data_IF_300987661857
#
_entry.id   IF_300987661857
#
_cell.length_a   1.000
_cell.length_b   1.000
_cell.length_c   1.000
_cell.angle_alpha   90.00
_cell.angle_beta   90.00
_cell.angle_gamma   90.00
#
_symmetry.space_group_name_H-M   'P 1'
#
loop_
_entity.id
_entity.type
_entity.pdbx_description
1 polymer ?
#
# COMPACT_ATOMS: atom_id res chain seq x y z
N UNK A 1 -1.22 6.86 1.02
CA UNK A 1 -0.07 5.85 0.11
C UNK A 1 0.11 6.56 -1.03
N UNK A 2 -0.34 6.22 -1.67
CA UNK A 2 -1.04 7.34 -2.94
C UNK A 2 -1.37 8.44 -2.96
N UNK A 3 -0.47 9.52 -3.32
CA UNK A 3 -0.76 10.37 -3.21
C UNK A 3 -0.71 11.25 -4.68
N UNK A 4 -2.07 11.37 -5.47
CA UNK A 4 -2.23 12.59 -6.69
C UNK A 4 -2.15 13.74 -6.43
N UNK A 5 -2.08 14.38 -7.45
CA UNK A 5 -1.86 15.76 -7.69
C UNK A 5 -3.30 16.76 -6.87
N UNK A 6 -2.96 17.77 -5.78
CA UNK A 6 -3.95 18.12 -5.17
C UNK A 6 -4.14 19.33 -6.14
N UNK A 7 -5.51 19.74 -6.04
CA UNK A 7 -6.09 21.33 -6.96
C UNK A 7 -5.44 22.14 -6.59
N UNK A 8 -4.63 22.81 -5.86
CA UNK A 8 -4.20 23.52 -5.42
C UNK A 8 -2.71 24.05 -5.03
N UNK A 9 -2.00 22.78 -5.53
CA UNK A 9 -0.33 23.03 -5.11
C UNK A 9 0.14 23.31 -6.64
N UNK A 10 0.80 24.77 -6.75
CA UNK A 10 1.46 25.17 -7.60
C UNK A 10 2.42 23.93 -8.51
N UNK A 11 3.09 23.48 -7.40
CA UNK A 11 4.43 22.57 -7.88
C UNK A 11 3.71 20.92 -7.39
N UNK A 12 4.67 20.45 -8.99
CA UNK A 12 4.41 18.98 -9.71
C UNK A 12 5.27 18.27 -9.10
N UNK A 13 6.50 18.71 -8.35
CA UNK A 13 7.72 18.01 -7.95
C UNK A 13 8.49 19.14 -7.57
N UNK A 14 9.32 18.48 -6.54
CA UNK A 14 10.25 19.10 -5.23
C UNK A 14 11.30 18.70 -5.43
N UNK A 15 12.28 18.39 -6.57
CA UNK A 15 13.54 18.04 -6.73
C UNK A 15 13.50 17.60 -8.06
N UNK A 16 15.31 17.90 -8.58
CA UNK A 16 15.41 17.42 -10.17
C UNK A 16 16.93 17.57 -10.25
N UNK A 17 17.53 15.99 -10.62
CA UNK A 17 18.76 16.16 -9.88
C UNK A 17 19.58 15.41 -11.14
N UNK A 18 20.91 15.59 -11.31
CA UNK A 18 21.81 14.85 -12.57
C UNK A 18 22.65 13.99 -11.15
N UNK A 19 22.65 12.84 -11.06
CA UNK A 19 23.48 12.09 -10.05
C UNK A 19 24.61 11.22 -10.91
N UNK A 20 25.91 11.44 -10.87
CA UNK A 20 26.74 10.50 -11.48
C UNK A 20 27.72 10.01 -10.17
N UNK A 21 28.35 8.37 -10.55
CA UNK A 21 29.12 8.17 -10.19
C UNK A 21 30.66 8.08 -10.36
N UNK A 22 31.56 8.40 -9.18
CA UNK A 22 32.62 8.07 -9.70
C UNK A 22 33.56 7.04 -9.59
N UNK A 23 34.83 6.57 -10.02
CA UNK A 23 35.34 5.67 -10.18
C UNK A 23 35.52 4.71 -8.87
N UNK A 24 35.46 5.75 -7.79
CA UNK A 24 35.33 5.16 -6.38
C UNK A 24 34.15 4.87 -5.31
N UNK A 25 33.39 4.81 -6.10
CA UNK A 25 31.91 4.41 -6.00
C UNK A 25 31.30 6.17 -5.11
N UNK A 26 31.64 6.76 -4.54
CA UNK A 26 31.24 8.31 -4.54
C UNK A 26 30.32 8.88 -5.46
N UNK A 27 28.66 9.78 -5.15
CA UNK A 27 28.24 9.99 -6.08
C UNK A 27 28.68 11.74 -6.14
N UNK A 28 28.17 12.36 -7.65
CA UNK A 28 28.34 14.04 -7.60
C UNK A 28 27.02 14.53 -7.76
N UNK A 29 26.31 15.20 -7.67
CA UNK A 29 24.97 15.43 -7.39
C UNK A 29 24.85 16.97 -8.48
N UNK A 30 24.43 17.09 -9.12
CA UNK A 30 24.04 18.36 -10.08
C UNK A 30 22.90 18.53 -10.19
N UNK A 31 22.30 19.77 -9.25
CA UNK A 31 20.71 20.02 -9.31
C UNK A 31 20.28 21.17 -10.01
N UNK A 32 19.40 20.78 -10.49
CA UNK A 32 18.84 20.79 -11.88
C UNK A 32 17.28 22.00 -11.48
N UNK A 33 16.45 21.90 -10.84
CA UNK A 33 15.52 22.16 -9.97
C UNK A 33 15.68 21.65 -8.37
N UNK A 34 14.99 22.77 -7.73
CA UNK A 34 14.78 22.64 -5.98
C UNK A 34 13.64 23.58 -5.81
N UNK A 35 12.77 23.01 -5.06
CA UNK A 35 12.09 23.99 -4.24
C UNK A 35 12.02 24.56 -3.29
N UNK A 36 13.20 23.67 -2.12
CA UNK A 36 13.84 24.19 -1.00
C UNK A 36 15.30 23.77 -0.95
N UNK A 37 16.41 24.43 -0.85
CA UNK A 37 17.76 24.04 -0.98
C UNK A 37 17.94 22.99 0.52
N UNK A 38 17.28 23.16 1.76
CA UNK A 38 17.57 22.26 2.51
C UNK A 38 16.76 20.79 2.22
N UNK A 39 16.01 20.71 1.38
CA UNK A 39 15.76 18.88 1.39
C UNK A 39 16.58 18.56 0.52
N UNK A 40 17.69 18.92 -0.32
CA UNK A 40 18.23 18.55 -0.96
C UNK A 40 19.68 17.55 -0.21
N UNK A 41 20.47 18.18 0.41
CA UNK A 41 21.41 17.53 1.37
C UNK A 41 21.47 16.37 2.32
N UNK A 42 20.23 16.29 2.45
CA UNK A 42 19.66 15.27 3.14
C UNK A 42 19.22 13.97 2.45
N UNK A 43 18.49 14.07 1.13
CA UNK A 43 18.07 13.64 0.37
C UNK A 43 19.19 12.68 -0.50
N UNK A 44 20.17 13.65 -0.85
CA UNK A 44 21.66 13.30 -1.84
C UNK A 44 21.91 12.16 -1.03
N UNK A 45 22.24 12.05 0.23
CA UNK A 45 22.64 11.16 0.65
C UNK A 45 22.49 9.20 0.80
N UNK A 46 21.06 9.87 0.16
CA UNK A 46 20.34 8.29 0.35
C UNK A 46 20.47 8.13 -1.14
N UNK A 47 19.76 9.15 -1.99
CA UNK A 47 19.54 8.94 -3.21
C UNK A 47 20.97 8.25 -4.67
N UNK A 48 22.22 8.44 -4.30
CA UNK A 48 22.47 8.19 -4.88
C UNK A 48 22.87 6.77 -4.90
N UNK A 49 22.52 5.86 -3.54
CA UNK A 49 22.07 4.77 -3.64
C UNK A 49 21.68 3.52 -4.42
N UNK A 50 20.13 4.63 -4.49
CA UNK A 50 19.08 3.76 -4.89
C UNK A 50 18.71 4.35 -6.57
N UNK A 51 19.70 5.45 -7.13
CA UNK A 51 20.07 5.53 -8.53
C UNK A 51 21.38 4.51 -8.93
N UNK A 52 21.83 3.77 -8.55
CA UNK A 52 22.83 3.13 -8.65
C UNK A 52 22.82 1.43 -7.24
N UNK A 53 21.75 1.19 -7.64
CA UNK A 53 21.26 -0.12 -6.56
C UNK A 53 22.35 -1.49 -6.65
N UNK A 54 22.94 -1.22 -7.29
CA UNK A 54 23.79 -2.73 -7.95
C UNK A 54 24.95 -2.15 -8.50
N UNK A 55 26.20 -2.18 -7.50
CA UNK A 55 27.40 -1.36 -7.84
C UNK A 55 28.30 -2.33 -8.48
N UNK A 56 28.12 -3.50 -8.16
CA UNK A 56 29.23 -4.14 -8.39
C UNK A 56 28.64 -5.12 -9.45
N UNK A 57 27.10 -5.10 -10.12
CA UNK A 57 26.88 -5.83 -11.43
C UNK A 57 26.92 -4.42 -12.91
N UNK A 58 27.55 -4.77 -13.67
CA UNK A 58 28.12 -4.17 -15.37
C UNK A 58 26.47 -4.11 -15.27
N UNK A 59 25.86 -3.20 -15.96
CA UNK A 59 24.80 -2.71 -16.82
C UNK A 59 25.36 -3.34 -18.28
N UNK A 60 24.04 -4.01 -18.96
CA UNK A 60 24.68 -4.32 -19.98
C UNK A 60 25.01 -2.45 -20.97
N UNK A 61 26.71 -2.53 -21.81
CA UNK A 61 26.67 -1.73 -22.32
C UNK A 61 25.34 -1.15 -22.94
N UNK A 62 25.49 0.53 -23.14
CA UNK A 62 24.14 1.48 -23.78
C UNK A 62 23.32 0.91 -23.64
N UNK A 63 22.85 0.26 -22.47
CA UNK A 63 21.09 0.32 -22.13
C UNK A 63 20.90 1.55 -21.14
N UNK A 64 19.93 2.03 -20.93
CA UNK A 64 19.00 3.07 -20.45
C UNK A 64 17.78 2.19 -19.87
N UNK A 65 17.86 2.65 -18.51
CA UNK A 65 16.71 2.32 -17.40
C UNK A 65 15.99 3.20 -17.16
N UNK A 66 14.81 3.15 -17.25
CA UNK A 66 13.67 3.82 -16.51
C UNK A 66 12.60 2.94 -15.37
N UNK A 67 13.04 3.69 -14.26
CA UNK A 67 11.95 3.37 -12.98
C UNK A 67 11.90 3.70 -11.93
N UNK A 68 11.55 3.67 -10.89
CA UNK A 68 11.00 4.09 -9.99
C UNK A 68 10.74 3.54 -8.23
N UNK A 69 10.97 4.09 -7.52
CA UNK A 69 11.18 4.04 -6.11
C UNK A 69 10.82 5.17 -4.82
N UNK A 70 10.37 4.53 -3.69
CA UNK A 70 9.29 5.73 -2.78
C UNK A 70 10.75 5.92 -1.73
N UNK A 71 10.86 7.28 -0.79
CA UNK A 71 11.32 7.57 0.63
C UNK A 71 10.51 7.16 0.95
N UNK A 72 10.09 6.96 2.35
CA UNK A 72 9.22 7.28 3.48
C UNK A 72 9.73 7.84 4.75
N UNK A 73 9.17 8.81 4.80
CA UNK A 73 9.51 9.57 6.03
C UNK A 73 9.39 9.04 7.37
N UNK A 74 9.39 9.20 8.87
CA UNK A 74 8.73 9.06 10.42
C UNK A 74 7.19 9.29 10.13
N UNK A 75 6.48 10.06 9.58
CA UNK A 75 5.38 10.50 9.28
C UNK A 75 4.20 9.11 8.00
N UNK A 76 5.29 8.52 7.66
CA UNK A 76 4.77 7.29 6.96
C UNK A 76 4.03 8.23 5.16
N UNK A 77 4.62 9.66 4.91
CA UNK A 77 4.90 9.94 4.14
C UNK A 77 5.65 9.59 2.90
N UNK A 78 5.32 9.60 1.74
CA UNK A 78 6.01 8.64 0.27
C UNK A 78 6.91 10.08 -0.13
N UNK A 79 7.59 10.03 -0.29
CA UNK A 79 8.98 10.97 -1.20
C UNK A 79 8.72 9.90 -2.93
N UNK A 80 8.54 10.39 -3.84
CA UNK A 80 7.96 9.22 -4.93
C UNK A 80 9.60 9.81 -5.99
N UNK A 81 10.46 8.80 -5.94
CA UNK A 81 11.62 8.58 -7.20
C UNK A 81 11.53 8.55 -8.39
N UNK A 82 11.84 9.05 -9.74
CA UNK A 82 11.72 8.96 -11.05
C UNK A 82 12.85 8.44 -11.52
N UNK A 83 13.35 7.75 -12.13
CA UNK A 83 14.65 8.12 -12.46
C UNK A 83 14.95 7.63 -14.00
N UNK A 84 15.64 8.05 -14.78
CA UNK A 84 16.15 7.76 -16.09
C UNK A 84 18.00 7.89 -15.72
N UNK A 85 18.22 6.22 -15.89
CA UNK A 85 19.92 6.29 -16.02
C UNK A 85 20.26 5.89 -16.86
N UNK A 86 21.32 6.24 -17.52
CA UNK A 86 22.19 5.61 -18.32
C UNK A 86 24.21 5.17 -18.01
N UNK A 87 24.24 4.17 -18.43
CA UNK A 87 25.30 3.64 -18.53
C UNK A 87 26.64 4.05 -20.28
N UNK A 88 27.31 5.21 -20.17
CA UNK A 88 28.39 5.51 -21.06
C UNK A 88 29.91 5.39 -20.57
N UNK A 89 30.36 4.54 -21.54
CA UNK A 89 31.77 4.34 -21.10
C UNK A 89 32.48 4.46 -20.08
N UNK A 90 31.61 3.58 -19.38
CA UNK A 90 32.08 2.97 -18.00
C UNK A 90 31.29 4.08 -16.96
N UNK A 91 30.99 5.17 -17.46
CA UNK A 91 30.13 6.05 -16.38
C UNK A 91 28.80 6.12 -16.82
N UNK A 92 28.42 6.08 -14.91
CA UNK A 92 27.18 5.68 -14.65
C UNK A 92 26.44 7.31 -14.46
N UNK A 93 25.53 7.48 -15.21
CA UNK A 93 24.56 9.05 -14.88
C UNK A 93 22.91 8.43 -14.79
N UNK A 94 22.59 9.55 -13.86
CA UNK A 94 20.84 9.24 -13.75
C UNK A 94 20.59 10.44 -13.85
N UNK A 95 19.70 10.83 -14.28
CA UNK A 95 18.45 11.86 -13.91
C UNK A 95 17.37 11.72 -12.91
N UNK A 96 16.87 12.27 -11.58
CA UNK A 96 15.89 11.50 -11.13
C UNK A 96 15.08 12.83 -10.67
N UNK A 97 14.09 12.63 -10.79
CA UNK A 97 12.93 13.82 -10.77
C UNK A 97 12.08 13.04 -9.07
N UNK A 98 12.18 13.86 -8.19
CA UNK A 98 11.27 13.73 -6.53
C UNK A 98 9.91 14.33 -6.61
N UNK A 99 9.07 13.82 -6.63
CA UNK A 99 7.90 14.43 -6.12
C UNK A 99 7.28 13.82 -5.09
N UNK A 100 6.12 14.44 -4.27
CA UNK A 100 5.40 14.19 -3.58
C UNK A 100 4.10 13.33 -4.20
N UNK A 101 3.99 13.63 -5.12
CA UNK A 101 2.84 13.21 -6.12
C UNK A 101 3.64 11.39 -6.93
N UNK A 102 2.58 10.75 -7.51
CA UNK A 102 2.41 9.33 -8.07
C UNK A 102 2.04 9.56 -9.39
N UNK A 103 2.65 10.41 -9.92
CA UNK A 103 2.37 9.85 -11.91
C UNK A 103 3.23 9.25 -12.75
N UNK A 104 3.45 8.08 -12.39
CA UNK A 104 4.75 7.38 -13.24
C UNK A 104 4.84 7.51 -14.65
N UNK A 105 4.11 7.52 -15.41
CA UNK A 105 4.73 7.63 -16.77
C UNK A 105 4.75 8.77 -17.30
N UNK A 106 3.83 9.67 -16.60
CA UNK A 106 4.18 11.41 -16.93
C UNK A 106 5.62 11.85 -16.49
N UNK A 107 5.98 11.78 -14.99
CA UNK A 107 7.37 11.62 -14.55
C UNK A 107 8.56 10.99 -15.09
N UNK A 108 8.41 9.66 -15.25
CA UNK A 108 9.22 9.04 -16.27
C UNK A 108 9.31 9.59 -17.58
N UNK A 109 8.59 10.17 -18.26
CA UNK A 109 8.73 10.89 -19.56
C UNK A 109 9.13 12.08 -19.41
N UNK A 110 9.00 13.04 -18.59
CA UNK A 110 9.55 14.23 -17.88
C UNK A 110 11.32 13.91 -17.72
N UNK A 111 11.75 13.54 -16.80
CA UNK A 111 12.79 12.96 -16.27
C UNK A 111 13.75 12.30 -17.72
N UNK A 112 13.27 11.40 -19.18
CA UNK A 112 14.02 11.44 -20.16
C UNK A 112 13.97 12.41 -21.17
N UNK A 113 12.88 13.49 -20.86
CA UNK A 113 13.16 14.44 -21.30
C UNK A 113 14.17 15.48 -20.85
N UNK A 114 14.46 15.66 -19.90
CA UNK A 114 15.70 16.32 -18.83
C UNK A 114 16.77 15.41 -19.15
N UNK A 115 16.79 14.67 -19.35
CA UNK A 115 18.34 14.45 -19.58
C UNK A 115 18.80 14.47 -21.21
N UNK A 116 17.43 14.71 -22.29
CA UNK A 116 17.70 14.80 -23.56
C UNK A 116 17.65 16.51 -23.74
N UNK A 117 17.27 17.65 -22.74
CA UNK A 117 17.64 19.11 -22.93
C UNK A 117 19.08 18.99 -22.21
N UNK A 118 19.40 18.08 -21.28
CA UNK A 118 20.67 18.23 -20.48
C UNK A 118 21.64 18.36 -21.23
N UNK A 119 21.57 16.87 -22.15
CA UNK A 119 22.72 16.92 -23.16
C UNK A 119 23.20 17.72 -24.30
N UNK A 120 22.14 18.65 -24.15
CA UNK A 120 22.39 20.08 -24.81
C UNK A 120 23.15 21.00 -23.79
N UNK A 121 22.80 21.44 -22.61
CA UNK A 121 23.07 22.53 -21.86
C UNK A 121 21.81 22.13 -20.59
N UNK A 122 22.25 22.11 -19.32
CA UNK A 122 21.72 22.89 -18.19
C UNK A 122 20.65 24.02 -18.10
N UNK A 123 21.05 24.69 -18.73
CA UNK A 123 20.09 25.78 -18.83
C UNK A 123 18.63 25.64 -19.72
N UNK A 124 18.92 24.50 -20.47
CA UNK A 124 18.19 23.74 -21.77
C UNK A 124 16.99 22.96 -20.61
N UNK A 125 17.46 22.19 -20.02
CA UNK A 125 16.58 21.50 -18.98
C UNK A 125 15.97 22.41 -17.62
N UNK A 126 16.84 23.07 -17.42
CA UNK A 126 15.80 24.06 -16.93
C UNK A 126 14.36 24.45 -17.15
N UNK A 127 14.97 25.35 -18.36
CA UNK A 127 14.03 26.17 -19.13
C UNK A 127 12.88 24.61 -19.28
N UNK A 128 13.50 24.07 -19.71
CA UNK A 128 11.75 22.86 -19.61
C UNK A 128 11.19 22.44 -18.33
N UNK A 129 11.96 22.48 -17.94
CA UNK A 129 10.74 21.97 -16.13
C UNK A 129 10.38 23.25 -15.67
N UNK A 130 11.18 24.86 -15.92
CA UNK A 130 9.76 26.20 -15.64
C UNK A 130 8.94 26.02 -16.57
N UNK A 131 9.15 25.29 -17.60
CA UNK A 131 7.88 24.96 -18.64
C UNK A 131 6.89 23.81 -18.29
N UNK A 132 7.35 23.31 -17.93
CA UNK A 132 6.19 22.31 -16.94
C UNK A 132 5.57 22.85 -15.74
N UNK A 133 6.29 23.74 -14.60
CA UNK A 133 5.78 24.27 -13.97
C UNK A 133 4.57 25.06 -13.67
N UNK A 134 4.97 25.68 -15.56
CA UNK A 134 3.54 26.47 -15.83
C UNK A 134 2.49 26.35 -15.96
N UNK A 135 2.79 24.69 -16.26
CA UNK A 135 1.08 24.07 -16.95
C UNK A 135 -0.11 24.00 -16.15
N UNK A 136 -0.90 23.72 -16.65
CA UNK A 136 -2.43 23.45 -15.63
C UNK A 136 -2.76 22.43 -15.60
N UNK A 137 -2.81 22.20 -14.56
CA UNK A 137 -3.51 21.23 -14.25
C UNK A 137 -5.61 20.81 -14.71
N UNK A 138 -6.41 20.39 -15.38
CA UNK A 138 -7.23 20.17 -15.35
C UNK A 138 -7.85 19.04 -15.10
N UNK A 139 -9.17 19.31 -14.17
CA UNK A 139 -9.76 18.15 -13.51
C UNK A 139 -11.24 17.67 -14.02
N UNK A 140 -11.25 17.41 -14.66
CA UNK A 140 -12.50 16.51 -14.97
C UNK A 140 -12.74 15.66 -14.08
N UNK A 141 -14.76 15.45 -14.10
CA UNK A 141 -15.05 14.20 -13.21
C UNK A 141 -14.75 12.57 -13.70
N UNK A 142 -14.19 12.47 -14.73
CA UNK A 142 -13.58 11.48 -14.95
C UNK A 142 -11.80 11.33 -14.90
N UNK A 143 -11.49 12.22 -15.75
CA UNK A 143 -9.98 12.18 -15.72
C UNK A 143 -9.23 13.70 -15.65
N UNK A 144 -7.86 13.90 -15.27
CA UNK A 144 -7.15 14.52 -14.79
C UNK A 144 -6.16 15.04 -16.29
N UNK A 145 -6.16 16.17 -16.50
CA UNK A 145 -5.04 16.34 -17.58
C UNK A 145 -4.53 17.75 -17.57
N UNK A 146 -3.11 17.68 -18.10
CA UNK A 146 -2.43 19.27 -18.18
C UNK A 146 -2.57 19.93 -19.40
N UNK A 147 -3.01 20.94 -19.70
CA UNK A 147 -2.60 22.06 -20.42
C UNK A 147 -1.42 21.96 -21.43
N UNK A 148 -1.28 21.34 -22.51
CA UNK A 148 0.03 21.61 -23.53
C UNK A 148 0.49 22.77 -24.09
N UNK A 149 1.43 23.45 -23.84
CA UNK A 149 1.65 24.43 -24.99
C UNK A 149 2.34 24.72 -26.09
N UNK A 150 2.05 25.02 -27.22
CA UNK A 150 2.59 25.16 -28.23
C UNK A 150 4.43 24.52 -28.11
N UNK A 151 4.73 23.78 -28.74
CA UNK A 151 6.19 23.10 -28.93
C UNK A 151 6.58 22.07 -27.87
N UNK A 152 5.95 22.24 -26.48
CA UNK A 152 6.14 20.95 -25.74
C UNK A 152 5.71 19.56 -25.87
N UNK A 153 6.19 18.74 -26.30
CA UNK A 153 6.07 17.51 -26.82
C UNK A 153 5.79 16.31 -25.52
N UNK A 154 5.20 16.60 -24.90
CA UNK A 154 4.50 15.79 -23.70
C UNK A 154 3.22 14.20 -24.26
N UNK A 155 3.44 13.20 -23.93
CA UNK A 155 2.39 12.10 -24.63
C UNK A 155 1.51 11.73 -23.15
N UNK A 156 2.37 11.60 -22.04
CA UNK A 156 1.57 11.37 -20.86
C UNK A 156 1.44 12.63 -19.80
N UNK A 157 0.24 13.09 -20.12
CA UNK A 157 0.04 14.26 -19.99
C UNK A 157 -1.75 14.16 -19.65
N UNK A 158 -2.09 13.26 -20.04
CA UNK A 158 -3.75 12.82 -19.45
C UNK A 158 -3.96 11.33 -18.89
N UNK A 159 -5.42 11.39 -18.38
CA UNK A 159 -5.25 9.93 -17.73
C UNK A 159 -4.21 9.87 -16.34
N UNK A 160 -4.45 11.17 -15.92
CA UNK A 160 -3.84 11.40 -14.59
C UNK A 160 -4.52 11.58 -13.26
N UNK A 161 -6.27 11.18 -13.52
CA UNK A 161 -7.23 10.65 -12.45
C UNK A 161 -6.64 9.64 -11.39
N UNK A 162 -6.51 9.84 -10.07
CA UNK A 162 -6.22 8.30 -9.34
C UNK A 162 -6.81 6.94 -9.87
N UNK A 163 -8.10 6.92 -10.25
CA UNK A 163 -8.42 5.84 -11.05
C UNK A 163 -7.91 5.46 -11.97
N UNK A 164 -7.27 5.85 -12.82
CA UNK A 164 -5.94 6.10 -14.13
C UNK A 164 -4.97 5.49 -13.60
N UNK A 165 -4.50 5.86 -12.96
CA UNK A 165 -3.29 5.74 -12.52
C UNK A 165 -3.10 4.09 -11.54
N UNK A 166 -4.11 3.88 -10.60
CA UNK A 166 -4.28 2.13 -10.57
C UNK A 166 -4.97 1.81 -11.59
N UNK A 167 -5.43 1.79 -12.08
CA UNK A 167 -6.09 0.86 -13.34
C UNK A 167 -5.03 0.74 -14.18
N UNK A 168 -3.70 1.35 -14.25
CA UNK A 168 -2.60 0.82 -14.96
C UNK A 168 -2.02 0.16 -14.26
N UNK A 169 -1.83 0.47 -13.21
CA UNK A 169 -0.80 -0.59 -12.28
C UNK A 169 -1.58 -2.09 -12.01
N UNK A 170 -2.71 -2.13 -12.08
CA UNK A 170 -3.40 -3.44 -11.99
C UNK A 170 -3.26 -3.93 -13.08
N UNK A 171 -3.63 -3.34 -14.19
CA UNK A 171 -3.77 -4.01 -15.53
C UNK A 171 -2.37 -4.31 -15.82
N UNK A 172 -1.54 -3.83 -15.48
CA UNK A 172 -0.12 -4.43 -15.68
C UNK A 172 0.24 -5.73 -14.84
N UNK A 173 -0.18 -5.87 -13.57
CA UNK A 173 -0.25 -6.46 -12.42
C UNK A 173 -0.77 -8.55 -12.71
N UNK A 174 -2.01 -7.96 -13.34
CA UNK A 174 -3.15 -8.97 -14.23
C UNK A 174 -2.34 -9.17 -15.49
N UNK A 175 -1.57 -8.96 -15.99
CA UNK A 175 -1.23 -8.99 -16.97
C UNK A 175 0.51 -10.19 -17.08
N UNK A 176 0.60 -9.84 -15.96
CA UNK A 176 2.15 -11.02 -14.95
C UNK A 176 1.49 -11.76 -14.35
N UNK A 177 0.79 -11.88 -13.37
CA UNK A 177 0.71 -13.07 -12.49
C UNK A 177 -0.70 -13.58 -12.88
N UNK A 178 -1.08 -15.18 -12.49
CA UNK A 178 -2.64 -15.71 -12.51
C UNK A 178 -3.00 -14.72 -11.27
N UNK A 179 -4.36 -14.59 -11.07
CA UNK A 179 -5.51 -13.95 -10.29
C UNK A 179 -4.97 -14.63 -9.00
N UNK A 180 -5.12 -16.05 -9.32
CA UNK A 180 -4.55 -16.84 -7.68
C UNK A 180 -3.48 -16.37 -6.83
N UNK A 181 -1.95 -15.81 -7.66
CA UNK A 181 -0.95 -15.39 -6.59
C UNK A 181 -1.22 -14.17 -6.71
N UNK A 182 -1.97 -13.49 -7.90
CA UNK A 182 -2.90 -11.55 -7.03
C UNK A 182 -3.32 -12.13 -5.77
N UNK A 183 -4.15 -12.83 -5.95
CA UNK A 183 -5.16 -12.83 -4.64
C UNK A 183 -4.60 -13.68 -3.12
N UNK A 184 -3.75 -14.20 -3.51
CA UNK A 184 -2.76 -14.86 -2.34
C UNK A 184 -1.71 -13.43 -1.33
N UNK A 185 -1.19 -12.85 -2.67
CA UNK A 185 -0.32 -11.37 -2.15
C UNK A 185 -1.44 -10.71 -1.13
N UNK A 186 -2.66 -10.41 -1.71
CA UNK A 186 -3.40 -9.84 -0.68
C UNK A 186 -3.74 -10.57 0.58
N UNK A 187 -4.14 -11.74 0.85
CA UNK A 187 -3.86 -12.80 2.15
C UNK A 187 -2.65 -12.47 2.77
N UNK A 188 -1.63 -12.65 1.90
CA UNK A 188 -0.10 -12.12 2.42
C UNK A 188 -0.15 -10.96 3.24
N UNK A 189 -1.05 -10.09 2.17
CA UNK A 189 -0.54 -8.69 2.70
C UNK A 189 -1.56 -8.62 3.88
N UNK A 190 -2.64 -9.12 4.14
CA UNK A 190 -4.11 -9.01 5.07
C UNK A 190 -3.22 -9.58 6.92
N UNK A 191 -2.30 -10.64 6.49
CA UNK A 191 -1.35 -11.33 7.53
C UNK A 191 -0.09 -10.49 7.92
N UNK A 192 -0.36 -9.46 7.32
CA UNK A 192 1.36 -8.59 7.58
C UNK A 192 2.91 -9.50 7.22
N UNK A 193 2.58 -10.48 6.27
CA UNK A 193 3.84 -11.26 5.81
C UNK A 193 4.90 -9.91 5.32
N UNK A 194 6.00 -10.84 5.48
CA UNK A 194 7.43 -10.35 4.62
C UNK A 194 7.14 -10.72 2.66
N UNK A 195 6.66 -9.33 2.24
CA UNK A 195 6.32 -9.76 0.62
C UNK A 195 7.70 -9.27 0.11
N UNK A 196 8.13 -10.01 -0.46
CA UNK A 196 9.35 -10.19 -1.51
C UNK A 196 8.44 -9.89 -2.76
N UNK A 197 9.17 -9.00 -3.96
CA UNK A 197 8.80 -9.06 -5.47
C UNK A 197 10.12 -9.51 -5.88
N UNK A 198 10.53 -10.75 -6.73
CA UNK A 198 11.78 -10.67 -7.25
C UNK A 198 11.54 -10.72 -8.88
N UNK A 199 12.74 -10.41 -9.17
CA UNK A 199 12.84 -9.25 -10.81
C UNK A 199 14.47 -9.27 -11.28
N UNK A 200 14.59 -9.51 -12.40
CA UNK A 200 15.89 -9.35 -12.93
C UNK A 200 15.79 -7.78 -13.86
N UNK A 201 14.72 -7.23 -13.71
CA UNK A 201 14.27 -6.08 -14.52
C UNK A 201 13.86 -5.07 -13.06
N UNK A 202 15.07 -3.79 -13.29
CA UNK A 202 14.02 -2.92 -12.32
C UNK A 202 12.95 -1.98 -12.56
N UNK A 203 12.80 -2.01 -13.80
CA UNK A 203 11.69 -0.93 -14.40
C UNK A 203 10.34 -2.01 -13.70
N UNK A 204 10.34 -3.57 -14.09
CA UNK A 204 8.99 -4.21 -13.82
C UNK A 204 9.01 -4.37 -12.21
N UNK A 205 10.12 -4.56 -11.84
CA UNK A 205 10.07 -4.50 -10.37
C UNK A 205 9.73 -3.26 -9.04
N UNK A 206 9.98 -2.10 -9.47
CA UNK A 206 9.25 -1.27 -9.10
C UNK A 206 8.02 -1.20 -9.33
N UNK A 207 7.57 -1.54 -10.35
CA UNK A 207 6.28 -0.81 -10.54
C UNK A 207 5.24 -2.07 -10.48
N UNK A 208 5.74 -3.53 -10.30
CA UNK A 208 4.97 -4.64 -9.64
C UNK A 208 5.06 -4.67 -7.67
N UNK A 209 5.49 -3.75 -7.34
CA UNK A 209 5.82 -3.26 -5.49
C UNK A 209 5.37 -2.23 -5.49
N UNK A 210 4.83 -1.20 -5.95
CA UNK A 210 3.73 -0.40 -6.10
C UNK A 210 1.98 -0.83 -6.83
N UNK A 211 2.01 -2.51 -7.77
CA UNK A 211 0.95 -2.57 -8.10
C UNK A 211 0.44 -3.68 -6.89
N UNK A 212 0.93 -4.31 -6.09
CA UNK A 212 0.40 -4.70 -5.16
C UNK A 212 -0.04 -3.85 -4.18
N UNK A 213 -0.05 -2.76 -3.91
CA UNK A 213 -0.68 -1.43 -3.14
C UNK A 213 -1.64 -1.03 -3.70
N UNK A 214 -1.87 -1.37 -5.55
CA UNK A 214 -3.07 -0.49 -5.91
C UNK A 214 -4.03 -1.14 -5.73
N UNK A 215 -3.79 -2.84 -5.21
CA UNK A 215 -4.76 -3.65 -5.00
C UNK A 215 -5.39 -3.04 -3.92
N UNK A 216 -4.71 -2.73 -2.51
CA UNK A 216 -5.28 -2.34 -1.38
C UNK A 216 -5.72 -0.71 -1.85
N UNK A 217 -6.10 0.12 -2.67
CA UNK A 217 -6.81 1.03 -3.09
C UNK A 217 -8.23 1.31 -2.46
N UNK A 218 -8.39 2.36 -1.30
CA UNK A 218 -7.57 3.18 -1.04
C UNK A 218 -7.07 2.79 0.46
N UNK A 219 -7.73 1.47 1.36
CA UNK A 219 -6.31 1.63 2.01
C UNK A 219 -4.95 1.75 1.94
N UNK A 220 -4.34 1.96 3.24
CA UNK A 220 -3.16 1.91 3.36
C UNK A 220 -2.34 1.05 4.28
N UNK A 221 -0.94 0.26 3.55
CA UNK A 221 -0.45 -0.53 3.91
C UNK A 221 0.85 0.22 4.98
N UNK A 222 1.18 -0.26 6.19
CA UNK A 222 1.44 -0.17 7.14
C UNK A 222 2.95 0.45 7.41
N UNK A 223 3.52 -1.44 7.21
CA UNK A 223 4.60 -2.19 6.97
C UNK A 223 5.78 -1.42 6.78
N UNK A 224 6.84 -1.44 6.12
CA UNK A 224 8.09 -1.49 5.60
C UNK A 224 7.90 -1.60 4.42
N UNK A 225 8.02 -0.70 3.49
CA UNK A 225 7.64 -0.33 2.20
C UNK A 225 9.07 -0.06 1.29
N UNK A 226 9.70 -0.93 0.42
CA UNK A 226 10.76 -0.39 0.20
C UNK A 226 10.89 -0.72 -1.29
N UNK A 227 10.33 0.11 -2.42
CA UNK A 227 9.86 -0.73 -3.89
C UNK A 227 11.19 -1.36 -4.71
N UNK A 228 12.47 -0.63 -3.76
CA UNK A 228 13.63 -0.81 -4.57
C UNK A 228 14.82 -1.43 -3.82
N UNK A 229 15.10 -2.23 -3.37
CA UNK A 229 16.14 -2.55 -2.38
C UNK A 229 17.55 -2.56 -2.95
N UNK A 230 18.19 -1.00 -2.46
CA UNK A 230 19.66 -1.51 -3.24
C UNK A 230 20.68 -2.52 -1.90
N UNK A 231 22.02 -2.71 -2.35
CA UNK A 231 22.73 -3.67 -2.06
C UNK A 231 23.40 -3.54 -0.90
N UNK A 232 23.25 -1.83 -0.11
CA UNK A 232 23.70 -1.51 0.88
C UNK A 232 22.88 -1.49 2.01
N UNK A 233 21.24 -1.72 1.35
CA UNK A 233 20.59 -2.36 2.59
C UNK A 233 19.73 -3.39 2.50
N UNK A 234 20.72 -4.37 2.32
CA UNK A 234 20.33 -6.17 2.71
C UNK A 234 19.92 -6.71 3.73
N UNK A 235 20.50 -5.83 4.59
CA UNK A 235 20.15 -6.26 6.62
C UNK A 235 18.83 -6.26 6.84
N UNK A 236 17.49 -5.19 5.65
CA UNK A 236 16.42 -5.09 5.59
C UNK A 236 15.57 -6.55 5.93
N UNK A 237 16.25 -7.07 4.91
CA UNK A 237 15.50 -8.50 4.80
C UNK A 237 15.14 -9.30 6.07
N UNK A 238 16.20 -9.21 6.63
CA UNK A 238 16.14 -9.82 8.52
C UNK A 238 15.48 -9.27 9.55
N UNK A 239 14.61 -8.20 9.18
CA UNK A 239 13.47 -7.60 9.83
C UNK A 239 12.43 -8.37 10.34
N UNK A 240 12.04 -8.32 11.87
CA UNK A 240 11.61 -9.27 11.89
C UNK A 240 9.45 -9.15 11.59
N UNK A 241 9.39 -8.34 11.23
CA UNK A 241 7.99 -7.58 11.34
C UNK A 241 7.50 -7.46 9.58
N UNK A 242 6.43 -7.11 9.31
CA UNK A 242 5.82 -7.20 8.24
C UNK A 242 6.36 -6.03 6.92
N UNK A 243 6.60 -6.49 5.88
CA UNK A 243 7.54 -5.65 4.68
C UNK A 243 6.74 -6.03 3.56
N UNK A 244 6.72 -5.02 2.16
CA UNK A 244 7.08 -5.35 1.25
C UNK A 244 7.92 -4.71 0.17
N UNK A 245 8.91 -5.59 -0.01
CA UNK A 245 9.92 -4.90 -0.76
C UNK A 245 10.81 -5.49 -2.19
N UNK A 246 10.93 -4.96 -2.91
CA UNK A 246 11.61 -5.22 -4.38
C UNK A 246 13.01 -5.79 -3.98
N UNK A 247 13.16 -6.77 -4.31
CA UNK A 247 14.81 -7.36 -4.28
C UNK A 247 14.94 -7.93 -5.88
N UNK A 248 16.10 -7.26 -6.38
CA UNK A 248 16.85 -7.91 -7.64
C UNK A 248 17.39 -9.24 -7.80
N UNK A 249 17.31 -9.65 -8.65
CA UNK A 249 17.32 -11.05 -8.57
C UNK A 249 19.03 -11.39 -8.18
N UNK A 250 19.91 -10.29 -9.03
CA UNK A 250 21.52 -11.15 -8.73
C UNK A 250 21.33 -10.80 -7.08
N UNK A 251 20.56 -10.63 -6.05
CA UNK A 251 20.56 -10.23 -4.47
C UNK A 251 19.86 -11.85 -3.90
N UNK A 252 19.65 -12.36 -4.99
CA UNK A 252 18.19 -13.57 -4.65
C UNK A 252 19.00 -14.40 -3.42
N UNK A 253 20.58 -14.88 -3.82
CA UNK A 253 21.18 -15.72 -2.50
C UNK A 253 20.57 -14.99 -1.24
N UNK A 254 20.86 -13.70 -0.77
CA UNK A 254 20.59 -13.28 0.29
C UNK A 254 18.97 -13.94 0.65
N UNK A 255 17.90 -14.50 0.05
CA UNK A 255 16.72 -14.92 0.40
C UNK A 255 17.08 -16.51 0.79
N UNK A 256 18.35 -16.98 0.76
CA UNK A 256 17.73 -18.81 1.59
C UNK A 256 19.03 -18.37 2.38
N UNK A 257 19.47 -17.40 3.24
CA UNK A 257 20.68 -17.82 3.96
C UNK A 257 19.48 -17.54 5.42
N UNK A 258 20.19 -18.00 6.56
CA UNK A 258 18.76 -18.69 7.61
C UNK A 258 18.27 -17.61 8.47
N UNK A 259 18.94 -16.23 7.93
CA UNK A 259 18.20 -14.86 8.92
C UNK A 259 17.18 -14.53 7.79
N UNK A 260 16.37 -15.28 6.98
CA UNK A 260 15.45 -14.84 6.01
C UNK A 260 14.98 -15.87 6.26
N UNK A 261 13.91 -16.16 6.94
CA UNK A 261 12.99 -17.42 7.69
C UNK A 261 11.61 -17.81 6.82
N UNK A 262 10.86 -16.54 6.98
CA UNK A 262 9.58 -16.51 6.41
C UNK A 262 9.33 -15.71 5.59
N UNK A 263 8.48 -15.41 4.15
CA UNK A 263 8.57 -14.94 3.48
C UNK A 263 7.62 -15.17 2.55
N UNK A 264 6.36 -14.45 1.75
CA UNK A 264 5.65 -14.85 0.79
C UNK A 264 6.48 -13.80 -0.81
N UNK A 265 7.19 -14.67 -1.46
CA UNK A 265 7.57 -14.50 -2.83
C UNK A 265 6.62 -14.48 -3.97
N UNK A 266 6.81 -13.31 -4.70
CA UNK A 266 6.39 -13.16 -6.02
C UNK A 266 7.60 -12.92 -7.34
N UNK A 267 7.88 -14.36 -8.17
CA UNK A 267 8.76 -14.02 -9.35
C UNK A 267 8.19 -13.25 -10.21
N UNK A 268 8.71 -11.63 -10.92
CA UNK A 268 8.21 -11.44 -11.99
C UNK A 268 8.66 -11.90 -13.45
N UNK A 269 9.75 -12.27 -12.71
CA UNK A 269 10.34 -12.79 -14.44
C UNK A 269 10.11 -14.43 -15.18
N UNK A 270 9.16 -15.01 -13.67
CA UNK A 270 8.97 -16.59 -14.09
C UNK A 270 7.50 -16.90 -13.68
N UNK A 271 6.47 -15.49 -13.15
CA UNK A 271 5.16 -15.42 -13.08
C UNK A 271 4.47 -16.68 -12.31
N UNK A 272 4.88 -16.42 -11.28
CA UNK A 272 4.68 -17.41 -9.90
C UNK A 272 4.95 -16.81 -8.38
N UNK A 273 3.82 -17.49 -7.56
CA UNK A 273 4.41 -16.62 -6.31
C UNK A 273 4.46 -18.44 -5.17
N UNK A 274 5.06 -18.18 -4.52
CA UNK A 274 5.20 -19.03 -3.05
C UNK A 274 5.64 -18.80 -1.68
N UNK A 275 4.60 -19.63 -0.84
CA UNK A 275 5.32 -19.27 0.57
C UNK A 275 6.62 -19.96 0.56
N UNK A 276 7.07 -19.07 1.30
CA UNK A 276 8.27 -20.02 2.01
C UNK A 276 8.38 -19.82 3.47
N UNK A 277 8.59 -20.67 4.73
CA UNK A 277 8.65 -21.11 5.77
C UNK A 277 7.48 -20.59 6.42
N UNK A 278 6.32 -20.19 6.08
CA UNK A 278 5.27 -19.53 6.58
C UNK A 278 4.46 -21.00 6.32
N UNK A 279 3.50 -21.02 7.46
CA UNK A 279 2.18 -22.57 6.98
C UNK A 279 1.66 -21.70 5.83
N UNK A 280 0.85 -23.01 5.31
CA UNK A 280 0.22 -22.75 3.71
C UNK A 280 -1.04 -21.86 4.90
N UNK A 281 -2.02 -20.97 3.63
CA UNK A 281 -2.94 -20.31 4.35
C UNK A 281 -4.24 -21.46 4.12
N UNK A 282 -5.07 -21.37 5.53
CA UNK A 282 -6.40 -22.45 5.36
C UNK A 282 -6.93 -23.02 4.53
N UNK A 283 -7.40 -23.97 4.19
CA UNK A 283 -7.68 -24.76 3.01
C UNK A 283 -9.34 -24.06 2.95
N UNK A 284 -9.82 -23.20 3.74
CA UNK A 284 -11.28 -22.43 3.63
C UNK A 284 -10.80 -20.76 3.16
N UNK A 285 -9.80 -20.20 3.17
CA UNK A 285 -9.00 -19.23 2.32
C UNK A 285 -8.55 -19.54 0.93
N UNK A 286 -8.16 -21.08 0.86
CA UNK A 286 -7.68 -21.56 -0.48
C UNK A 286 -9.05 -21.86 -1.53
N UNK A 287 -9.55 -22.55 -0.61
CA UNK A 287 -11.51 -22.50 -1.35
C UNK A 287 -11.52 -20.68 -2.10
N UNK A 288 -11.26 -19.73 -0.99
CA UNK A 288 -11.69 -18.47 -1.26
C UNK A 288 -10.89 -17.44 -2.47
N UNK A 289 -9.66 -18.33 -2.68
CA UNK A 289 -9.05 -17.40 -3.41
C UNK A 289 -9.49 -18.17 -5.09
N UNK A 290 -9.43 -19.69 -5.13
CA UNK A 290 -9.97 -20.03 -5.77
C UNK A 290 -11.27 -19.57 -6.76
N UNK A 291 -12.20 -19.58 -5.82
CA UNK A 291 -13.73 -18.58 -6.06
C UNK A 291 -13.70 -17.56 -7.09
N UNK A 292 -13.28 -16.74 -6.21
CA UNK A 292 -12.78 -15.10 -6.16
C UNK A 292 -11.72 -15.52 -7.18
N UNK A 293 -10.70 -15.94 -7.48
CA UNK A 293 -9.91 -15.94 -9.45
C UNK A 293 -10.82 -16.14 -10.64
N UNK A 294 -11.94 -17.39 -10.23
CA UNK A 294 -12.87 -17.38 -11.29
C UNK A 294 -13.82 -16.72 -11.47
N UNK A 295 -14.48 -16.06 -10.77
CA UNK A 295 -15.49 -14.85 -11.01
C UNK A 295 -14.83 -13.31 -11.07
N UNK A 296 -13.39 -13.19 -11.05
CA UNK A 296 -12.47 -12.13 -11.84
C UNK A 296 -12.07 -12.63 -13.27
N UNK A 297 -11.38 -14.10 -13.31
CA UNK A 297 -10.87 -14.61 -14.73
C UNK A 297 -12.17 -14.44 -15.37
N UNK A 298 -13.65 -14.50 -15.16
CA UNK A 298 -14.72 -14.52 -16.06
C UNK A 298 -15.21 -13.18 -16.25
N UNK A 299 -14.47 -12.04 -15.64
CA UNK A 299 -15.14 -10.48 -15.53
C UNK A 299 -14.36 -10.37 -16.50
N UNK A 300 -12.74 -10.47 -16.60
CA UNK A 300 -11.48 -10.27 -17.83
C UNK A 300 -12.11 -10.97 -18.98
N UNK A 301 -12.49 -11.93 -19.01
CA UNK A 301 -13.36 -12.36 -20.50
C UNK A 301 -13.68 -11.78 -20.88
N UNK A 302 -15.50 -11.47 -19.96
CA UNK A 302 -16.28 -11.05 -20.50
C UNK A 302 -15.68 -9.47 -21.13
N UNK A 303 -15.30 -8.99 -20.58
CA UNK A 303 -14.99 -7.33 -20.83
C UNK A 303 -13.96 -7.25 -21.94
N UNK A 304 -12.86 -8.26 -22.57
CA UNK A 304 -11.92 -8.60 -23.40
C UNK A 304 -12.56 -7.78 -24.94
N UNK A 305 -11.51 -6.82 -25.56
CA UNK A 305 -9.95 -6.42 -25.06
C UNK A 305 -10.10 -5.75 -23.61
N UNK A 306 -11.10 -5.04 -23.24
CA UNK A 306 -10.84 -4.06 -22.45
C UNK A 306 -10.40 -4.42 -20.92
N UNK A 307 -9.99 -4.35 -20.14
CA UNK A 307 -9.52 -4.52 -18.68
C UNK A 307 -11.18 -3.87 -17.78
N UNK A 308 -11.73 -4.34 -17.10
CA UNK A 308 -12.68 -4.33 -16.37
C UNK A 308 -12.19 -3.83 -14.73
N UNK A 309 -11.61 -2.87 -14.89
CA UNK A 309 -10.89 -2.80 -13.14
C UNK A 309 -12.04 -2.15 -12.32
N UNK A 310 -13.05 -1.51 -12.54
CA UNK A 310 -14.00 -1.16 -11.73
C UNK A 310 -14.43 -2.70 -11.82
N UNK A 311 -14.90 -3.46 -11.98
CA UNK A 311 -15.56 -4.93 -11.56
C UNK A 311 -14.12 -5.44 -10.53
N UNK A 312 -13.21 -5.62 -11.12
CA UNK A 312 -12.46 -6.55 -10.59
C UNK A 312 -12.06 -5.89 -9.00
N UNK A 313 -11.99 -4.80 -8.93
CA UNK A 313 -12.13 -3.86 -7.61
C UNK A 313 -13.23 -4.07 -6.55
N UNK A 314 -14.17 -3.91 -7.45
CA UNK A 314 -15.36 -4.75 -6.27
C UNK A 314 -15.22 -6.57 -6.03
N UNK A 315 -14.85 -7.37 -6.71
CA UNK A 315 -14.68 -8.46 -6.31
C UNK A 315 -13.13 -8.92 -5.16
N UNK A 316 -12.11 -7.62 -5.75
CA UNK A 316 -11.39 -7.76 -4.48
C UNK A 316 -11.45 -7.37 -3.50
N UNK A 317 -12.20 -6.04 -3.00
CA UNK A 317 -12.89 -5.51 -1.87
C UNK A 317 -13.87 -6.27 -1.21
N UNK A 318 -14.58 -7.60 -1.96
CA UNK A 318 -15.38 -8.64 -1.47
C UNK A 318 -14.65 -9.92 -0.93
N UNK A 319 -13.77 -9.83 -1.12
CA UNK A 319 -12.76 -11.30 -1.45
C UNK A 319 -12.16 -10.78 0.34
N UNK A 320 -11.69 -9.74 0.27
CA UNK A 320 -11.12 -9.43 1.32
C UNK A 320 -12.21 -9.30 2.44
N UNK A 321 -13.35 -8.83 2.64
CA UNK A 321 -14.46 -9.63 3.38
C UNK A 321 -14.87 -10.66 3.48
N UNK A 322 -14.32 -11.02 2.32
CA UNK A 322 -15.20 -12.73 3.03
C UNK A 322 -13.68 -13.45 3.76
N UNK A 323 -12.73 -13.46 3.34
CA UNK A 323 -11.65 -13.42 4.47
C UNK A 323 -11.80 -13.07 5.68
N UNK A 324 -12.41 -11.91 6.31
CA UNK A 324 -12.64 -12.19 7.86
C UNK A 324 -14.46 -12.46 8.07
N UNK A 325 -15.30 -12.78 6.40
CA UNK A 325 -16.43 -13.57 7.99
C UNK A 325 -15.68 -15.32 7.65
N UNK A 326 -15.18 -15.46 6.67
CA UNK A 326 -14.54 -17.20 6.51
C UNK A 326 -13.58 -17.25 8.22
N UNK A 327 -12.68 -16.07 8.62
CA UNK A 327 -11.99 -15.81 9.91
C UNK A 327 -12.84 -16.20 11.07
N UNK A 328 -14.01 -14.96 11.44
CA UNK A 328 -14.74 -14.40 12.28
C UNK A 328 -16.18 -15.42 12.64
N UNK A 329 -16.39 -16.49 11.19
CA UNK A 329 -17.69 -17.60 11.44
C UNK A 329 -18.82 -16.95 11.18
N UNK A 330 -19.14 -15.87 10.69
CA UNK A 330 -20.37 -14.69 10.38
C UNK A 330 -19.76 -13.68 9.01
N UNK A 331 -20.98 -14.02 8.49
CA UNK A 331 -21.25 -12.85 7.58
C UNK A 331 -21.04 -11.56 8.00
N UNK A 332 -19.76 -10.51 7.32
CA UNK A 332 -19.60 -9.49 7.45
C UNK A 332 -20.28 -8.06 6.66
N UNK A 333 -20.86 -7.95 7.39
CA UNK A 333 -21.85 -6.82 6.13
C UNK A 333 -22.09 -5.28 6.48
N UNK A 334 -21.25 -5.10 7.70
CA UNK A 334 -20.80 -3.57 8.18
C UNK A 334 -19.51 -3.07 8.49
N UNK A 335 -18.93 -2.33 8.94
CA UNK A 335 -18.04 -1.79 10.00
C UNK A 335 -17.95 -2.45 11.44
N UNK A 336 -19.27 -2.37 11.61
CA UNK A 336 -19.43 -2.41 13.14
C UNK A 336 -19.38 -4.34 12.99
N UNK A 337 -19.84 -5.20 12.65
CA UNK A 337 -19.50 -6.09 12.30
C UNK A 337 -18.42 -6.97 12.32
N UNK A 338 -17.27 -6.40 11.37
CA UNK A 338 -15.64 -5.90 11.39
C UNK A 338 -15.42 -6.32 13.10
N UNK A 339 -15.98 -5.10 13.21
CA UNK A 339 -15.13 -4.36 14.54
C UNK A 339 -15.56 -5.48 15.67
N UNK A 340 -16.71 -5.74 16.00
CA UNK A 340 -16.89 -7.13 16.74
C UNK A 340 -16.35 -8.77 16.39
N UNK A 341 -15.79 -8.86 15.24
CA UNK A 341 -15.25 -10.15 15.15
C UNK A 341 -13.88 -9.56 15.61
N UNK A 342 -13.55 -8.47 15.26
CA UNK A 342 -11.49 -8.09 15.62
C UNK A 342 -11.37 -7.92 16.96
N UNK A 343 -12.76 -7.37 17.73
CA UNK A 343 -12.52 -7.11 19.43
C UNK A 343 -12.58 -8.43 20.12
N UNK A 344 -13.29 -9.66 19.62
CA UNK A 344 -13.52 -10.92 20.06
C UNK A 344 -12.16 -12.02 19.94
N UNK A 345 -11.24 -11.32 19.30
CA UNK A 345 -9.95 -12.14 18.24
C UNK A 345 -8.58 -11.38 18.89
N UNK A 346 -8.84 -10.28 19.26
CA UNK A 346 -7.34 -9.36 19.04
C UNK A 346 -6.60 -9.69 20.28
N UNK A 347 -7.18 -10.14 21.24
CA UNK A 347 -6.16 -10.29 22.55
C UNK A 347 -6.35 -12.07 22.72
N UNK A 348 -6.67 -12.35 21.46
CA UNK A 348 -6.47 -14.10 21.17
C UNK A 348 -5.01 -14.40 20.86
N UNK A 349 -4.36 -15.60 21.95
CA UNK A 349 -3.28 -15.82 21.45
C UNK A 349 -3.16 -16.85 21.00
N UNK A 350 -4.41 -17.50 20.37
CA UNK A 350 -3.84 -18.51 19.64
C UNK A 350 -3.00 -18.19 18.58
N UNK A 351 -2.48 -19.79 17.65
CA UNK A 351 -2.12 -19.32 16.53
C UNK A 351 -3.08 -19.74 15.36
N UNK A 352 -4.41 -19.54 15.91
CA UNK A 352 -5.39 -20.11 14.85
C UNK A 352 -5.64 -18.75 13.76
N UNK A 353 -6.21 -18.93 12.39
CA UNK A 353 -5.81 -17.87 11.62
C UNK A 353 -6.78 -16.65 12.20
N UNK A 354 -8.28 -16.71 13.07
CA UNK A 354 -9.07 -15.44 13.18
C UNK A 354 -7.71 -14.84 14.20
N UNK A 355 -7.42 -15.48 15.25
CA UNK A 355 -6.56 -14.53 16.27
C UNK A 355 -5.12 -14.22 14.97
N UNK A 356 -4.80 -14.71 14.46
CA UNK A 356 -3.56 -14.32 13.73
C UNK A 356 -3.99 -13.30 13.10
N UNK A 357 -4.66 -13.43 12.24
CA UNK A 357 -5.33 -11.81 11.17
C UNK A 357 -5.78 -10.56 12.15
N UNK A 358 -6.68 -11.27 13.43
CA UNK A 358 -7.00 -9.99 14.12
C UNK A 358 -6.16 -9.32 15.14
N UNK A 359 -4.53 -9.86 15.19
CA UNK A 359 -3.13 -9.23 15.70
C UNK A 359 -2.50 -8.37 14.57
N UNK A 360 -2.74 -8.76 13.36
CA UNK A 360 -2.11 -7.39 12.31
C UNK A 360 -2.44 -6.40 12.36
N UNK A 361 -1.33 -5.46 12.53
CA UNK A 361 -1.29 -3.76 12.12
C UNK A 361 -2.00 -3.88 10.92
N UNK A 362 -2.17 -4.06 9.91
CA UNK A 362 -3.19 -4.08 8.63
C UNK A 362 -4.27 -3.91 9.33
N UNK A 363 -4.90 -4.98 10.10
CA UNK A 363 -6.03 -4.95 10.18
C UNK A 363 -6.54 -3.87 11.21
N UNK A 364 -5.92 -3.73 12.20
CA UNK A 364 -6.06 -3.24 13.43
C UNK A 364 -6.59 -1.33 13.23
N UNK A 365 -5.51 -0.83 11.78
CA UNK A 365 -5.76 0.14 10.67
C UNK A 365 -6.53 0.84 10.06
N UNK A 366 -7.02 -0.95 9.51
CA UNK A 366 -8.06 -0.95 8.30
C UNK A 366 -9.14 -0.45 9.40
N UNK A 367 -10.00 -1.09 10.41
CA UNK A 367 -10.84 -0.86 11.18
C UNK A 367 -10.97 0.40 12.42
N UNK A 368 -10.15 0.78 12.69
CA UNK A 368 -9.39 2.36 13.02
C UNK A 368 -10.00 3.29 11.91
N UNK A 369 -9.51 3.20 10.45
CA UNK A 369 -10.09 4.04 9.25
C UNK A 369 -11.67 3.61 9.08
N UNK A 370 -12.11 2.49 9.46
CA UNK A 370 -13.82 2.55 9.14
C UNK A 370 -14.82 2.78 10.15
N UNK A 371 -13.86 2.83 11.51
CA UNK A 371 -14.74 3.37 12.46
C UNK A 371 -14.84 4.90 13.12
N UNK A 372 -13.80 5.55 12.60
CA UNK A 372 -13.61 6.93 12.45
C UNK A 372 -13.12 6.93 14.00
N UNK A 373 -12.29 5.94 15.13
CA UNK A 373 -11.96 6.36 16.50
C UNK A 373 -11.07 7.06 16.93
N UNK A 374 -10.41 7.26 15.91
CA UNK A 374 -8.70 8.26 16.30
C UNK A 374 -9.07 9.32 15.57
N UNK A 375 -9.98 10.10 15.11
CA UNK A 375 -10.45 11.24 14.86
C UNK A 375 -9.92 12.89 15.78
N UNK A 376 -9.70 12.38 17.12
CA UNK A 376 -9.18 13.41 18.10
C UNK A 376 -8.28 13.96 18.23
N UNK A 377 -7.28 13.01 18.04
CA UNK A 377 -5.97 13.14 19.06
C UNK A 377 -4.57 13.83 17.73
N UNK A 378 -4.75 13.19 17.06
CA UNK A 378 -3.38 13.84 15.81
C UNK A 378 -3.96 14.38 14.89
N UNK A 379 -3.38 15.34 14.08
CA UNK A 379 -3.92 16.43 13.25
C UNK A 379 -4.33 16.16 11.79
N UNK A 380 -5.01 17.59 11.30
CA UNK A 380 -5.71 17.61 9.67
C UNK A 380 -6.83 16.37 9.85
N UNK A 381 -8.11 16.94 10.71
CA UNK A 381 -9.17 16.02 10.59
C UNK A 381 -10.41 16.10 9.55
N UNK A 382 -9.62 16.97 8.93
CA UNK A 382 -10.86 17.01 7.27
C UNK A 382 -10.30 16.10 6.40
N UNK A 383 -8.89 15.90 5.95
CA UNK A 383 -8.31 14.86 5.53
C UNK A 383 -8.77 13.43 5.80
N UNK A 384 -8.17 13.15 7.36
CA UNK A 384 -8.65 12.34 7.91
C UNK A 384 -9.95 11.46 7.51
N UNK A 385 -11.05 12.61 7.88
CA UNK A 385 -12.09 11.93 7.69
C UNK A 385 -12.66 12.21 6.47
N UNK A 386 -12.35 13.14 5.19
CA UNK A 386 -12.59 12.17 3.75
C UNK A 386 -11.52 11.55 3.58
N UNK A 387 -10.67 10.64 4.25
CA UNK A 387 -10.07 9.41 3.54
C UNK A 387 -11.27 8.26 4.41
N UNK A 388 -11.37 7.87 5.49
CA UNK A 388 -12.55 7.38 6.01
C UNK A 388 -13.94 7.10 5.52
N UNK A 389 -14.43 8.18 4.88
CA UNK A 389 -15.67 8.55 3.89
C UNK A 389 -15.18 7.70 2.56
N UNK A 390 -13.78 7.56 2.01
CA UNK A 390 -13.74 6.78 0.32
C UNK A 390 -13.77 5.49 0.92
N UNK A 391 -12.61 5.26 2.18
CA UNK A 391 -13.11 3.29 2.12
C UNK A 391 -14.59 3.31 2.73
N UNK A 392 -15.23 3.84 3.34
CA UNK A 392 -16.67 3.31 3.62
C UNK A 392 -17.46 2.72 2.60
N UNK A 393 -17.50 4.14 1.87
CA UNK A 393 -17.90 3.97 0.14
C UNK A 393 -17.37 2.76 -0.66
N UNK A 394 -16.20 2.36 -0.48
CA UNK A 394 -15.33 1.72 -1.29
C UNK A 394 -16.06 0.13 -0.52
N UNK A 395 -15.88 -0.09 0.29
CA UNK A 395 -16.27 -1.17 1.15
C UNK A 395 -17.50 -2.00 0.88
N UNK A 396 -18.48 -0.69 1.81
CA UNK A 396 -19.56 -0.60 2.38
C UNK A 396 -20.61 0.56 1.67
N UNK A 397 -20.67 0.52 -0.05
CA UNK A 397 -21.46 1.18 -0.36
C UNK A 397 -22.89 1.94 0.01
N UNK A 398 -23.76 0.48 0.36
CA UNK A 398 -25.13 1.02 0.93
C UNK A 398 -25.34 1.67 2.26
N UNK A 399 -23.99 1.43 3.26
CA UNK A 399 -23.92 1.98 4.32
C UNK A 399 -23.64 4.16 4.40
N UNK A 400 -23.34 4.37 2.93
CA UNK A 400 -22.68 5.87 2.63
C UNK A 400 -24.52 6.63 3.21
N UNK A 401 -25.02 6.58 3.10
CA UNK A 401 -26.75 7.27 3.39
C UNK A 401 -26.81 7.13 4.77
N UNK A 402 -26.38 6.07 6.03
CA UNK A 402 -26.07 6.09 7.15
C UNK A 402 -25.34 7.10 7.40
N UNK A 403 -23.64 7.22 7.21
CA UNK A 403 -22.75 7.65 7.98
C UNK A 403 -23.32 9.25 7.82
N UNK A 404 -23.95 9.63 6.13
CA UNK A 404 -24.19 11.46 5.98
C UNK A 404 -25.41 11.61 6.54
N UNK A 405 -26.41 10.67 6.78
CA UNK A 405 -27.62 11.26 7.71
C UNK A 405 -27.25 11.23 9.68
N UNK A 406 -26.16 10.39 10.06
CA UNK A 406 -25.70 10.71 11.27
C UNK A 406 -24.78 12.06 11.32
N UNK A 407 -24.27 12.13 10.27
CA UNK A 407 -23.39 13.67 10.61
C UNK A 407 -23.87 14.41 10.04
N UNK A 408 -25.24 14.53 9.69
CA UNK A 408 -26.37 15.69 9.67
C UNK A 408 -26.76 16.12 11.06
N UNK A 409 -27.01 14.89 11.85
CA UNK A 409 -27.52 15.44 13.26
C UNK A 409 -26.76 15.70 14.20
N UNK A 410 -24.85 15.16 13.72
CA UNK A 410 -23.76 15.47 14.66
C UNK A 410 -23.82 16.76 14.52
N UNK A 411 -23.92 17.29 13.14
CA UNK A 411 -23.26 18.69 12.77
C UNK A 411 -24.70 20.04 13.52
N UNK A 412 -25.94 19.36 13.31
CA UNK A 412 -26.68 20.13 13.59
C UNK A 412 -26.62 19.46 15.47
N UNK A 413 -26.38 18.99 16.23
CA UNK A 413 -26.14 19.04 17.25
C UNK A 413 -24.80 19.59 17.79
N UNK A 414 -23.88 20.04 17.54
CA UNK A 414 -22.85 20.82 17.42
C UNK A 414 -23.10 22.15 17.50
N UNK A 415 -23.89 22.50 16.23
CA UNK A 415 -24.56 23.81 16.42
C UNK A 415 -25.36 24.32 17.19
N UNK A 416 -26.40 23.16 17.91
CA UNK A 416 -27.36 23.47 19.08
C UNK A 416 -26.29 23.72 20.34
N UNK A 417 -25.06 22.88 20.65
CA UNK A 417 -24.24 23.33 21.69
C UNK A 417 -23.81 24.47 21.80
N UNK A 418 -23.59 24.88 20.13
CA UNK A 418 -22.96 26.21 20.60
C UNK A 418 -24.16 27.45 20.64
N UNK A 419 -24.70 27.34 20.59
CA UNK A 419 -26.18 28.18 20.94
C UNK A 419 -26.45 28.05 22.36
N UNK A 420 -26.13 27.30 23.03
CA UNK A 420 -26.61 27.67 24.47
C UNK A 420 -25.50 28.99 25.13
N UNK A 421 -26.49 29.38 25.51
CA UNK A 421 -25.38 30.66 26.19
C UNK A 421 -25.28 30.48 27.53
N UNK A 422 -24.19 30.31 28.06
CA UNK A 422 -23.35 30.28 29.60
C UNK A 422 -23.52 31.83 29.40
N UNK A 423 -24.08 31.96 30.45
CA UNK A 423 -24.22 33.35 31.60
C UNK A 423 -24.16 32.41 33.03
N UNK A 424 -23.46 32.36 33.67
CA UNK A 424 -23.41 31.76 34.94
C UNK A 424 -24.04 32.55 36.08
N UNK A 425 -25.14 32.00 36.51
CA UNK A 425 -26.07 32.61 37.86
C UNK A 425 -25.76 31.58 39.09
N UNK A 426 -24.76 32.00 39.94
CA UNK A 426 -24.58 30.91 40.83
C UNK A 426 -26.03 31.40 42.10
N UNK A 427 -26.42 30.44 42.18
CA UNK A 427 -27.44 30.12 43.44
C UNK A 427 -27.26 28.84 43.99
N UNK A 428 -26.93 29.10 45.33
CA UNK A 428 -26.77 28.32 46.40
C UNK A 428 -27.88 27.46 47.12
N UNK A 429 -27.52 26.14 47.74
CA UNK A 429 -28.08 25.22 48.36
C UNK A 429 -29.79 24.71 48.35
N UNK A 430 -29.80 23.81 48.16
CA UNK A 430 -29.97 22.79 49.41
C UNK A 430 -30.09 21.33 49.28
N UNK A 431 -29.15 20.48 50.37
CA UNK A 431 -29.05 18.77 50.31
C UNK A 431 -30.93 18.48 50.80
N UNK A 432 -31.50 17.89 50.37
CA UNK A 432 -32.51 16.96 50.84
C UNK A 432 -32.23 15.29 50.58
N UNK A 433 -32.28 14.66 51.90
CA UNK A 433 -31.98 12.95 51.81
C UNK A 433 -32.89 12.29 51.73
N UNK A 434 -33.26 11.55 50.94
CA UNK A 434 -34.11 10.27 50.60
C UNK A 434 -33.43 9.11 49.99
N UNK A 435 -34.01 8.03 51.18
CA UNK A 435 -33.46 6.53 51.50
C UNK A 435 -33.31 5.66 50.24
N UNK A 436 -32.62 5.03 50.27
CA UNK A 436 -32.20 3.84 49.76
C UNK A 436 -33.20 2.63 50.19
N UNK A 437 -33.47 1.72 49.46
CA UNK A 437 -33.99 0.53 49.81
C UNK A 437 -33.63 -0.73 48.54
N UNK A 438 -32.91 -1.40 49.97
CA UNK A 438 -32.13 -2.78 49.48
C UNK A 438 -33.08 -3.78 49.43
N UNK A 439 -32.67 -4.41 48.03
CA UNK A 439 -33.58 -6.03 47.76
C UNK A 439 -32.23 -6.16 47.35
N UNK A 440 -32.14 -7.19 47.76
CA UNK A 440 -31.32 -8.60 47.48
C UNK A 440 -32.78 -9.99 46.75
N UNK A 441 -32.11 -10.67 46.10
CA UNK A 441 -32.41 -11.67 46.58
C UNK A 441 -31.06 -13.27 45.87
N UNK A 442 -30.85 -14.09 46.80
CA UNK A 442 -30.47 -15.07 47.23
C UNK A 442 -29.95 -16.40 46.09
N UNK A 443 -29.38 -16.52 46.49
CA UNK A 443 -28.48 -17.61 45.91
C UNK A 443 -29.48 -19.31 45.56
N UNK A 444 -28.82 -20.11 44.54
CA UNK A 444 -29.58 -21.43 44.85
C UNK A 444 -27.95 -21.99 44.47
N UNK A 445 -27.33 -23.42 44.87
CA UNK A 445 -26.30 -24.14 44.14
C UNK A 445 -26.78 -25.54 43.88
N UNK A 446 -25.98 -25.52 42.87
CA UNK A 446 -25.50 -27.18 42.75
C UNK A 446 -26.71 -28.04 41.72
N UNK A 447 -26.47 -29.55 41.64
CA UNK A 447 -25.11 -29.74 41.05
C UNK A 447 -24.41 -30.58 39.86
N UNK A 448 -23.01 -31.13 40.46
CA UNK A 448 -21.95 -31.78 39.38
C UNK A 448 -22.54 -33.36 38.44
N UNK A 449 -22.53 -32.94 37.38
CA UNK A 449 -22.47 -34.33 36.87
C UNK A 449 -20.76 -34.69 36.46
N UNK A 450 -20.25 -35.70 36.52
CA UNK A 450 -18.74 -36.40 35.80
C UNK A 450 -18.87 -37.07 34.26
N UNK A 451 -18.08 -36.91 34.16
CA UNK A 451 -16.86 -37.52 32.69
C UNK A 451 -17.95 -38.86 32.08
N UNK A 452 -17.37 -39.27 30.83
CA UNK A 452 -16.24 -39.87 30.66
C UNK A 452 -15.40 -39.74 29.56
N UNK A 453 -14.35 -39.57 29.70
CA UNK A 453 -13.06 -39.28 28.94
C UNK A 453 -13.45 -40.94 27.72
N UNK A 454 -13.26 -40.61 26.50
CA UNK A 454 -12.69 -41.41 25.55
C UNK A 454 -11.08 -41.47 24.84
N UNK A 455 -9.80 -42.28 25.58
CA UNK A 455 -8.96 -42.58 25.00
C UNK A 455 -8.77 -42.95 23.26
N UNK A 456 -8.42 -43.50 22.51
CA UNK A 456 -7.98 -43.99 21.27
C UNK A 456 -7.49 -43.05 19.89
N UNK A 457 -6.20 -43.14 20.35
CA UNK A 457 -5.07 -44.27 19.53
C UNK A 457 -4.95 -43.70 18.11
N UNK A 458 -3.91 -42.98 17.31
CA UNK A 458 -2.96 -43.84 16.61
C UNK A 458 -3.30 -44.33 15.84
N UNK A 459 -3.70 -44.53 14.59
CA UNK A 459 -2.99 -45.49 13.19
C UNK A 459 -2.75 -44.17 12.17
N UNK A 460 -1.64 -44.42 11.48
CA UNK A 460 -1.77 -44.47 9.93
C UNK A 460 -0.70 -43.76 9.27
N UNK A 461 0.64 -43.82 9.54
CA UNK A 461 1.91 -44.14 8.86
C UNK A 461 1.73 -44.75 7.59
N UNK A 462 1.56 -44.27 6.11
CA UNK A 462 1.83 -45.44 5.03
C UNK A 462 1.69 -43.90 4.21
N UNK A 463 2.98 -43.35 3.75
CA UNK A 463 3.12 -42.92 2.05
C UNK A 463 4.85 -41.91 2.21
N UNK A 464 5.18 -43.47 2.39
CA UNK A 464 6.97 -43.12 1.94
C UNK A 464 7.22 -43.70 0.92
N UNK A 465 8.28 -43.59 -0.12
CA UNK A 465 8.46 -44.57 -1.13
C UNK A 465 7.47 -44.44 -2.49
N UNK A 466 7.59 -43.55 -3.48
CA UNK A 466 7.35 -43.61 -4.61
C UNK A 466 8.40 -42.65 -5.61
N UNK A 467 9.30 -42.00 -5.67
CA UNK A 467 9.70 -41.31 -6.59
C UNK A 467 11.31 -41.57 -6.63
N UNK A 468 12.05 -42.39 -7.14
CA UNK A 468 13.33 -42.55 -7.79
C UNK A 468 12.98 -43.62 -9.05
N UNK A 469 13.54 -43.09 -9.79
CA UNK A 469 13.04 -43.86 -11.56
C UNK A 469 12.35 -43.08 -12.42
N UNK A 470 12.47 -41.78 -12.95
CA UNK A 470 12.72 -41.89 -14.43
C UNK A 470 13.20 -40.52 -14.63
#
# INVERSE_FOLDING_TARGET
>A
MFNFFAANDPNYFDYVVRVTQDGNGGYNFDSIYQKSQKVADDLNKQLGNFCFPYKDTPLPASETQTYYFAFTDEKKQYSYCFVHSREENLVRSAFTLVSRYFHPSLFCEIVQSVASYYSKSKSDAESFLNNILHLQLIRRPYDWSFTIKAGLELQNFDHLSPENEIMKLQTFLYSRFAVNDILASIVATMLDARIIILSSNIELLGQTVFSILALLYPLRWQGTFIPLLPSVALTALEAPFGYLIGVHSIMASKLLEESVEKYFVMNVDCHYSVVIGMDDFPAEILDLIDIYSNKIREQIAKYKPIFPMMYIQVLVREFMIQIFSTAYGYPISSPNDLAAGFTRYKENLSEDFPAVISQTQFVDVFIHQCLQDDLEERGNLEEQRSQSMEIIKAFWPDQEVTVAKQEKRRRSNAKKIKSVDTSPAIKTFKTSKAKLVDIHPKASEAPHETRPRLLLNDDMNLFSNEMEKK
#
